data_IF_905250594766
#
_entry.id   IF_905250594766
#
_cell.length_a   1.000
_cell.length_b   1.000
_cell.length_c   1.000
_cell.angle_alpha   90.00
_cell.angle_beta   90.00
_cell.angle_gamma   90.00
#
_symmetry.space_group_name_H-M   'P 1'
#
loop_
_entity.id
_entity.type
_entity.pdbx_description
1 polymer ?
#
# COMPACT_ATOMS: atom_id res chain seq x y z
N UNK A 1 -18.36 33.93 33.30
CA UNK A 1 -18.12 34.32 31.84
C UNK A 1 -16.63 33.92 30.88
N UNK A 2 -15.90 34.27 31.71
CA UNK A 2 -14.08 34.12 30.92
C UNK A 2 -14.24 33.03 31.20
N UNK A 3 -14.08 31.76 31.93
CA UNK A 3 -14.21 30.59 32.28
C UNK A 3 -15.73 29.58 31.05
N UNK A 4 -15.98 30.03 31.10
CA UNK A 4 -17.06 29.43 29.48
C UNK A 4 -16.46 29.30 28.10
N UNK A 5 -16.07 30.90 28.10
CA UNK A 5 -15.36 31.03 26.28
C UNK A 5 -14.00 30.10 26.92
N UNK A 6 -12.87 30.06 27.62
CA UNK A 6 -11.72 29.34 28.00
C UNK A 6 -12.25 28.14 27.24
N UNK A 7 -13.45 27.38 28.30
CA UNK A 7 -13.89 25.98 27.85
C UNK A 7 -14.07 25.34 26.67
N UNK A 8 -14.93 26.99 25.82
CA UNK A 8 -15.06 26.19 24.22
C UNK A 8 -14.10 26.66 23.31
N UNK A 9 -12.78 27.58 23.67
CA UNK A 9 -11.59 27.24 22.69
C UNK A 9 -10.81 26.47 23.34
N UNK A 10 -10.95 25.58 24.28
CA UNK A 10 -10.51 24.31 24.54
C UNK A 10 -11.05 22.89 23.93
N UNK A 11 -12.53 22.69 23.66
CA UNK A 11 -13.27 22.05 23.14
C UNK A 11 -13.13 22.48 21.44
N UNK A 12 -12.85 23.44 20.81
CA UNK A 12 -12.43 23.94 19.47
C UNK A 12 -11.27 22.83 19.26
N UNK A 13 -10.00 23.08 20.48
CA UNK A 13 -9.15 23.06 19.58
C UNK A 13 -8.48 21.68 20.03
N UNK A 14 -9.46 20.59 20.62
CA UNK A 14 -9.33 19.87 20.86
C UNK A 14 -10.50 18.99 19.33
N UNK A 15 -11.21 19.34 19.11
CA UNK A 15 -11.76 19.00 17.81
C UNK A 15 -10.99 19.46 16.66
N UNK A 16 -10.13 20.12 16.27
CA UNK A 16 -9.54 20.98 15.20
C UNK A 16 -8.32 19.65 15.28
N UNK A 17 -8.12 19.03 16.13
CA UNK A 17 -6.63 18.20 16.77
C UNK A 17 -7.31 16.93 15.77
N UNK A 18 -8.40 16.53 16.29
CA UNK A 18 -9.14 15.54 15.84
C UNK A 18 -9.89 15.44 14.56
N UNK A 19 -10.27 16.82 14.29
CA UNK A 19 -10.18 16.59 12.68
C UNK A 19 -9.29 15.96 11.66
N UNK A 20 -8.21 17.03 12.16
CA UNK A 20 -6.24 17.03 11.10
C UNK A 20 -6.18 15.16 11.41
N UNK A 21 -6.31 15.09 12.60
CA UNK A 21 -5.86 13.42 12.35
C UNK A 21 -6.75 13.08 11.56
N UNK A 22 -8.06 13.02 11.55
CA UNK A 22 -8.90 12.12 10.24
C UNK A 22 -8.48 12.30 9.24
N UNK A 23 -8.63 13.27 8.83
CA UNK A 23 -8.36 13.70 6.75
C UNK A 23 -7.25 13.30 7.05
N UNK A 24 -5.78 13.69 8.05
CA UNK A 24 -4.02 12.78 7.32
C UNK A 24 -4.41 11.20 7.37
N UNK A 25 -5.44 10.29 7.65
CA UNK A 25 -5.34 9.29 8.07
C UNK A 25 -6.41 9.31 6.76
N UNK A 26 -7.14 9.93 6.12
CA UNK A 26 -8.12 9.60 5.18
C UNK A 26 -7.37 9.70 3.85
N UNK A 27 -6.72 11.05 3.84
CA UNK A 27 -5.88 10.86 2.71
C UNK A 27 -4.79 9.23 2.66
N UNK A 28 -4.22 9.47 3.31
CA UNK A 28 -3.36 7.92 3.51
C UNK A 28 -3.83 6.80 3.25
N UNK A 29 -5.48 6.58 3.18
CA UNK A 29 -6.60 5.97 2.92
C UNK A 29 -6.40 5.56 1.62
N UNK A 30 -6.48 6.39 0.70
CA UNK A 30 -6.87 6.84 -0.30
C UNK A 30 -5.98 6.64 -1.38
N UNK A 31 -4.65 7.41 -0.61
CA UNK A 31 -3.52 6.84 -1.51
C UNK A 31 -3.18 5.18 -1.52
N UNK A 32 -3.31 4.53 -0.15
CA UNK A 32 -2.79 3.45 -0.09
C UNK A 32 -3.81 2.58 -1.17
N UNK A 33 -5.19 2.70 -1.01
CA UNK A 33 -5.79 1.71 -2.21
C UNK A 33 -5.47 2.08 -3.91
N UNK A 34 -5.27 3.19 -4.05
CA UNK A 34 -5.13 3.72 -5.28
C UNK A 34 -3.93 2.70 -5.74
N UNK A 35 -2.67 2.91 -4.60
CA UNK A 35 -1.49 2.26 -5.19
C UNK A 35 -1.55 0.66 -5.01
N UNK A 36 -2.48 0.17 -4.05
CA UNK A 36 -2.81 -0.96 -4.20
C UNK A 36 -3.12 -1.64 -5.53
N UNK A 37 -4.29 -0.86 -5.95
CA UNK A 37 -4.96 -1.34 -7.44
C UNK A 37 -3.38 -0.81 -8.48
N UNK A 38 -2.89 -0.36 -8.19
CA UNK A 38 -1.37 -0.26 -9.38
C UNK A 38 -0.72 -1.39 -9.28
N UNK A 39 -0.31 -1.78 -7.82
CA UNK A 39 0.62 -3.18 -7.22
C UNK A 39 0.19 -4.21 -8.12
N UNK A 40 -1.65 -4.66 -7.82
CA UNK A 40 -1.71 -5.43 -8.34
C UNK A 40 -1.78 -5.84 -10.07
N UNK A 41 -1.93 -4.53 -11.09
CA UNK A 41 -1.82 -4.55 -12.33
C UNK A 41 -0.65 -4.91 -12.12
N UNK A 42 0.84 -4.28 -11.64
CA UNK A 42 1.84 -4.61 -12.11
C UNK A 42 2.04 -6.02 -12.52
N UNK A 43 1.61 -6.85 -10.87
CA UNK A 43 2.00 -8.02 -10.53
C UNK A 43 1.16 -9.32 -11.42
N UNK A 44 -0.01 -8.76 -12.03
CA UNK A 44 -0.46 -9.18 -13.34
C UNK A 44 0.02 -9.42 -14.52
N UNK A 45 0.15 -7.89 -14.75
CA UNK A 45 1.07 -8.35 -15.99
C UNK A 45 2.04 -8.71 -15.95
N UNK A 46 2.98 -8.50 -15.11
CA UNK A 46 4.61 -9.50 -14.93
C UNK A 46 4.36 -10.83 -14.69
N UNK A 47 3.17 -11.47 -14.10
CA UNK A 47 3.20 -12.78 -14.54
C UNK A 47 2.77 -12.91 -15.71
N UNK A 48 2.06 -12.57 -16.64
CA UNK A 48 1.61 -12.89 -18.00
C UNK A 48 3.21 -12.55 -18.84
N UNK A 49 4.12 -11.72 -18.27
CA UNK A 49 5.37 -11.91 -19.10
C UNK A 49 6.15 -12.73 -19.00
N UNK A 50 5.99 -13.09 -17.66
CA UNK A 50 6.97 -14.69 -17.26
C UNK A 50 6.09 -15.42 -18.08
N UNK A 51 4.48 -15.80 -17.88
CA UNK A 51 4.28 -16.72 -18.71
C UNK A 51 4.88 -16.68 -20.59
N UNK A 52 5.55 -15.72 -20.67
CA UNK A 52 5.63 -15.38 -22.35
C UNK A 52 6.64 -15.63 -22.63
N UNK A 53 7.76 -15.84 -21.77
CA UNK A 53 9.33 -16.06 -21.60
C UNK A 53 10.04 -14.42 -21.86
N UNK A 54 8.90 -13.57 -21.46
CA UNK A 54 9.89 -12.07 -22.17
C UNK A 54 10.23 -11.90 -20.12
N UNK A 55 11.44 -12.08 -20.15
CA UNK A 55 11.61 -12.10 -18.59
C UNK A 55 12.43 -10.71 -18.51
N UNK A 56 12.58 -9.72 -19.18
CA UNK A 56 13.45 -8.48 -18.85
C UNK A 56 12.14 -7.30 -18.65
N UNK A 57 10.89 -7.56 -18.96
CA UNK A 57 9.82 -6.93 -19.32
C UNK A 57 8.90 -7.49 -17.85
N UNK A 58 8.98 -9.04 -17.78
CA UNK A 58 8.43 -9.51 -16.62
C UNK A 58 9.32 -8.74 -15.38
N UNK A 59 11.11 -8.77 -15.55
CA UNK A 59 11.25 -8.05 -14.01
C UNK A 59 11.13 -6.69 -13.76
N UNK A 60 11.03 -6.12 -14.92
CA UNK A 60 10.90 -4.37 -14.66
C UNK A 60 9.77 -4.09 -14.50
N UNK A 61 8.23 -5.27 -14.76
CA UNK A 61 7.07 -4.67 -14.18
C UNK A 61 7.25 -4.99 -12.94
N UNK A 62 8.16 -6.40 -12.45
CA UNK A 62 7.89 -6.91 -10.75
C UNK A 62 8.73 -5.15 -10.19
N UNK A 63 9.93 -5.00 -10.61
CA UNK A 63 10.68 -4.13 -10.17
C UNK A 63 9.40 -2.85 -9.77
N UNK A 64 9.33 -2.83 -10.75
CA UNK A 64 8.34 -1.56 -10.57
C UNK A 64 6.91 -1.85 -9.37
N UNK A 65 6.53 -3.01 -9.50
CA UNK A 65 5.49 -3.76 -8.54
C UNK A 65 6.06 -3.19 -6.96
N UNK A 66 7.94 -3.90 -6.61
CA UNK A 66 8.24 -3.90 -5.32
C UNK A 66 8.56 -2.44 -5.44
N UNK A 67 8.47 -1.48 -5.71
CA UNK A 67 8.83 0.47 -5.31
C UNK A 67 7.40 0.73 -4.90
N UNK A 68 5.90 0.55 -5.53
CA UNK A 68 4.87 0.64 -5.19
C UNK A 68 4.24 0.47 -4.12
N UNK A 69 4.93 -1.62 -3.82
CA UNK A 69 4.24 -1.83 -2.95
C UNK A 69 5.56 -1.34 -1.18
N UNK A 70 6.86 -0.94 -1.59
CA UNK A 70 7.78 -0.03 -0.45
C UNK A 70 6.75 1.24 -0.20
N UNK A 71 6.42 1.99 -1.32
CA UNK A 71 5.75 3.50 -0.65
C UNK A 71 4.76 3.09 -0.17
N UNK A 72 3.75 2.04 -0.33
CA UNK A 72 2.60 1.68 0.10
C UNK A 72 2.34 1.32 1.56
N UNK A 73 3.56 0.46 1.84
CA UNK A 73 3.30 -0.23 3.08
C UNK A 73 4.11 1.56 4.20
N UNK A 74 5.81 1.97 3.46
CA UNK A 74 5.70 2.92 3.89
C UNK A 74 4.59 3.81 4.52
N UNK A 75 3.84 4.18 3.95
CA UNK A 75 2.54 5.27 4.02
C UNK A 75 1.86 4.21 5.17
N UNK A 76 1.28 3.51 4.95
CA UNK A 76 0.29 2.70 5.58
C UNK A 76 0.36 2.50 7.24
N UNK A 77 1.70 1.98 6.81
CA UNK A 77 2.69 1.32 8.75
C UNK A 77 1.61 2.36 9.82
N UNK A 78 1.75 3.74 9.50
CA UNK A 78 1.86 4.84 10.33
C UNK A 78 -0.26 4.51 10.86
N UNK A 79 -0.61 4.12 10.00
CA UNK A 79 -1.88 3.83 10.35
C UNK A 79 -2.39 2.00 10.71
N UNK A 80 -2.68 1.64 11.39
CA UNK A 80 -2.69 0.15 11.39
C UNK A 80 -3.87 -0.68 10.74
N UNK A 81 -4.94 -0.08 10.84
CA UNK A 81 -6.21 -0.21 10.09
C UNK A 81 -6.21 0.25 8.66
N UNK A 82 -5.43 0.87 7.88
CA UNK A 82 -4.99 1.03 7.00
C UNK A 82 -3.96 0.28 6.47
N UNK A 83 -2.83 -0.31 7.21
CA UNK A 83 -1.42 -1.39 6.38
C UNK A 83 -2.56 -2.82 6.77
N UNK A 84 -3.39 -3.04 7.22
CA UNK A 84 -3.68 -4.60 7.89
C UNK A 84 -5.27 -4.46 6.69
N UNK A 85 -5.70 -3.09 6.39
CA UNK A 85 -6.85 -3.42 5.38
C UNK A 85 -6.52 -4.38 4.23
N UNK A 86 -7.90 -5.23 3.99
CA UNK A 86 -8.04 -5.88 2.91
C UNK A 86 -7.33 -5.70 1.59
N UNK A 87 -7.73 -4.56 1.38
CA UNK A 87 -7.13 -3.73 -0.21
C UNK A 87 -5.46 -3.81 -0.13
N UNK A 88 -4.99 -3.33 1.25
CA UNK A 88 -3.77 -3.34 1.29
C UNK A 88 -2.96 -4.96 1.23
N UNK A 89 -3.24 -5.63 1.76
CA UNK A 89 -3.07 -7.10 1.60
C UNK A 89 -3.17 -7.75 0.63
N UNK A 90 -4.36 -7.62 -0.49
CA UNK A 90 -4.52 -7.95 -1.85
C UNK A 90 -3.59 -7.80 -2.70
N UNK A 91 -3.18 -6.75 -2.30
CA UNK A 91 -2.22 -5.50 -3.29
C UNK A 91 -0.59 -6.30 -2.84
N UNK A 92 -0.04 -6.73 -1.69
CA UNK A 92 0.70 -7.61 -0.94
C UNK A 92 0.68 -8.96 -1.68
N UNK A 93 -0.49 -9.16 -1.25
CA UNK A 93 -0.38 -11.21 -1.97
C UNK A 93 -0.10 -11.57 -2.80
N UNK A 94 -0.36 -10.30 -4.38
CA UNK A 94 -0.28 -10.40 -5.56
C UNK A 94 1.27 -10.36 -6.01
N UNK A 95 1.88 -9.78 -5.09
CA UNK A 95 3.19 -8.96 -5.07
C UNK A 95 3.91 -10.79 -4.87
N UNK A 96 3.91 -11.20 -3.65
CA UNK A 96 4.31 -12.31 -3.45
C UNK A 96 4.05 -13.80 -4.08
N UNK A 97 2.56 -13.52 -4.99
CA UNK A 97 2.65 -14.21 -6.47
C UNK A 97 3.13 -13.94 -7.43
N UNK A 98 3.90 -12.96 -7.77
CA UNK A 98 4.24 -12.52 -8.46
C UNK A 98 6.30 -12.87 -9.14
N UNK A 99 6.59 -12.39 -7.70
CA UNK A 99 7.96 -13.32 -7.24
C UNK A 99 8.18 -14.98 -7.22
N UNK A 100 7.14 -15.21 -6.80
CA UNK A 100 6.92 -16.81 -5.96
C UNK A 100 6.69 -17.68 -8.34
N UNK A 101 6.17 -17.02 -8.48
CA UNK A 101 5.40 -17.69 -10.29
C UNK A 101 6.54 -17.42 -11.20
N UNK A 102 7.29 -16.54 -11.02
CA UNK A 102 8.33 -16.09 -11.77
C UNK A 102 9.73 -16.89 -11.46
N UNK A 103 9.99 -17.24 -10.34
CA UNK A 103 10.72 -18.58 -9.34
C UNK A 103 10.28 -19.30 -9.80
N UNK A 104 9.36 -20.36 -10.21
CA UNK A 104 8.65 -21.56 -10.56
C UNK A 104 9.09 -21.60 -12.13
N UNK A 105 8.99 -20.35 -12.78
CA UNK A 105 8.85 -20.63 -13.87
C UNK A 105 10.34 -20.45 -14.87
N UNK A 106 11.02 -20.21 -14.21
CA UNK A 106 12.38 -19.66 -14.46
C UNK A 106 13.61 -20.78 -13.59
N UNK A 107 13.08 -21.20 -12.91
CA UNK A 107 13.27 -22.28 -11.96
C UNK A 107 14.82 -21.67 -10.98
N UNK A 108 14.23 -21.18 -10.52
CA UNK A 108 15.01 -20.33 -9.44
C UNK A 108 14.93 -20.69 -8.53
N UNK A 109 15.28 -20.30 -7.21
CA UNK A 109 15.52 -20.37 -5.58
C UNK A 109 14.05 -19.64 -5.52
N UNK A 110 12.91 -19.96 -4.23
CA UNK A 110 11.97 -19.59 -4.39
C UNK A 110 12.09 -18.70 -2.85
N UNK A 111 11.82 -17.33 -3.52
CA UNK A 111 11.74 -16.07 -2.36
C UNK A 111 11.20 -16.34 -0.78
N UNK A 112 12.33 -15.51 -0.48
CA UNK A 112 11.32 -16.27 1.47
C UNK A 112 10.65 -14.79 1.37
N UNK A 113 9.78 -14.77 2.89
CA UNK A 113 9.13 -13.75 3.30
C UNK A 113 9.47 -12.60 3.82
#
# INVERSE_FOLDING_TARGET
MADQYSLNQDLQTIINGINQTFEAKSQVRDRTLSRSRELIRHCANSIRATHRGDEADAQALLDTANEVAAIMIAEAQQYPDVYYAGYTQDGLKELAEAHITQAIILRQPLPTP
#
